data_IF_715580225164
#
_entry.id   IF_715580225164
#
_cell.length_a   1.000
_cell.length_b   1.000
_cell.length_c   1.000
_cell.angle_alpha   90.00
_cell.angle_beta   90.00
_cell.angle_gamma   90.00
#
_symmetry.space_group_name_H-M   'P 1'
#
loop_
_entity.id
_entity.type
_entity.pdbx_description
1 polymer ?
#
# COMPACT_ATOMS: atom_id res chain seq x y z
N UNK A 1 -21.66 -2.67 2.58
CA UNK A 1 -21.11 -4.02 2.73
C UNK A 1 -19.87 -4.06 2.15
N UNK A 2 -18.32 -4.59 3.10
CA UNK A 2 -17.01 -5.02 2.73
C UNK A 2 -16.47 -6.61 2.88
N UNK A 3 -16.04 -7.21 1.10
CA UNK A 3 -15.56 -8.77 1.80
C UNK A 3 -14.43 -8.51 1.03
N UNK A 4 -13.44 -9.06 1.85
CA UNK A 4 -12.23 -9.62 1.65
C UNK A 4 -12.01 -11.10 0.98
N UNK A 5 -11.35 -10.92 -0.15
CA UNK A 5 -10.72 -12.79 -0.59
C UNK A 5 -9.42 -12.66 0.31
N UNK A 6 -8.96 -13.36 1.33
CA UNK A 6 -7.19 -13.71 1.58
C UNK A 6 -7.11 -14.79 1.05
N UNK A 7 -5.88 -15.33 1.63
CA UNK A 7 -5.36 -16.49 1.36
C UNK A 7 -4.09 -16.61 2.12
N UNK A 8 -3.78 -17.83 2.76
CA UNK A 8 -2.27 -17.92 3.38
C UNK A 8 -0.85 -18.31 2.33
N UNK A 9 -1.13 -18.32 1.11
CA UNK A 9 0.02 -18.18 0.07
C UNK A 9 -0.63 -17.78 -1.02
N UNK A 10 0.71 -17.46 -2.19
CA UNK A 10 0.83 -17.06 -3.38
C UNK A 10 -0.27 -17.89 -4.55
N UNK A 11 -1.01 -17.88 -5.46
CA UNK A 11 -0.87 -18.98 -6.14
C UNK A 11 -2.52 -19.84 -5.95
N UNK A 12 -3.53 -19.68 -4.89
CA UNK A 12 -4.41 -20.15 -4.04
C UNK A 12 -5.91 -19.74 -5.12
N UNK A 13 -5.99 -18.88 -6.09
CA UNK A 13 -6.65 -18.35 -7.17
C UNK A 13 -7.10 -17.48 -6.26
N UNK A 14 -7.24 -16.32 -5.47
CA UNK A 14 -7.86 -15.35 -4.40
C UNK A 14 -8.49 -14.45 -5.47
N UNK A 15 -7.99 -14.02 -6.78
CA UNK A 15 -7.97 -13.11 -7.52
C UNK A 15 -9.18 -13.93 -8.57
N UNK A 16 -9.04 -14.95 -9.39
CA UNK A 16 -10.30 -15.78 -10.02
C UNK A 16 -11.38 -15.49 -9.04
N UNK A 17 -11.56 -16.03 -7.76
CA UNK A 17 -12.41 -15.64 -6.63
C UNK A 17 -12.87 -14.15 -6.70
N UNK A 18 -12.54 -13.67 -6.32
CA UNK A 18 -12.57 -12.50 -6.29
C UNK A 18 -13.58 -11.52 -7.74
N UNK A 19 -12.74 -11.57 -8.44
CA UNK A 19 -13.43 -11.35 -9.86
C UNK A 19 -14.72 -11.87 -10.15
N UNK A 20 -14.97 -13.52 -9.87
CA UNK A 20 -16.40 -13.77 -10.45
C UNK A 20 -17.50 -13.50 -9.20
N UNK A 21 -16.72 -13.26 -7.92
CA UNK A 21 -17.98 -13.21 -6.84
C UNK A 21 -17.94 -11.76 -7.64
N UNK A 22 -17.58 -10.64 -7.64
CA UNK A 22 -18.00 -9.45 -8.51
C UNK A 22 -18.86 -9.45 -9.61
N UNK A 23 -19.03 -10.64 -10.66
CA UNK A 23 -19.79 -10.77 -11.89
C UNK A 23 -21.00 -11.29 -10.78
N UNK A 24 -21.12 -11.82 -9.92
CA UNK A 24 -22.33 -13.02 -9.61
C UNK A 24 -23.09 -11.75 -8.96
N UNK A 25 -22.70 -10.94 -7.94
CA UNK A 25 -23.21 -9.93 -6.77
C UNK A 25 -24.05 -8.90 -7.71
N UNK A 26 -23.66 -8.44 -8.44
CA UNK A 26 -24.29 -6.97 -9.23
C UNK A 26 -24.05 -6.11 -8.89
N UNK A 27 -25.09 -5.28 -9.15
CA UNK A 27 -25.55 -3.84 -8.42
C UNK A 27 -24.54 -3.27 -8.57
N UNK A 28 -24.63 -2.34 -7.13
CA UNK A 28 -23.10 -0.87 -6.84
C UNK A 28 -21.96 -1.75 -6.35
N UNK A 29 -21.40 -2.09 -6.71
CA UNK A 29 -19.98 -2.98 -6.83
C UNK A 29 -18.90 -2.36 -7.13
N UNK A 30 -17.63 -2.19 -6.22
CA UNK A 30 -16.52 -1.71 -6.66
C UNK A 30 -15.47 -3.17 -5.77
N UNK A 31 -14.36 -3.48 -7.09
CA UNK A 31 -13.67 -4.37 -6.84
C UNK A 31 -12.24 -3.91 -6.46
N UNK A 32 -11.92 -4.10 -5.35
CA UNK A 32 -9.99 -3.14 -4.91
C UNK A 32 -9.15 -4.37 -4.74
N UNK A 33 -8.47 -4.01 -5.65
CA UNK A 33 -7.11 -4.60 -6.07
C UNK A 33 -6.29 -4.28 -5.00
N UNK A 34 -5.75 -5.04 -3.83
CA UNK A 34 -4.92 -4.48 -2.73
C UNK A 34 -3.54 -5.68 -2.99
N UNK A 35 -3.59 -6.17 -3.90
CA UNK A 35 -2.28 -6.86 -3.97
C UNK A 35 -1.34 -6.51 -4.87
N UNK A 36 -0.89 -4.53 -4.25
CA UNK A 36 -0.24 -3.85 -5.03
C UNK A 36 1.02 -4.36 -5.26
N UNK A 37 1.98 -4.87 -5.19
CA UNK A 37 2.83 -5.84 -5.26
C UNK A 37 3.16 -6.78 -6.66
N UNK A 38 1.90 -7.70 -7.20
CA UNK A 38 1.60 -8.26 -8.50
C UNK A 38 -0.09 -8.40 -8.48
N UNK A 39 -0.51 -6.82 -8.38
CA UNK A 39 -1.97 -7.04 -8.83
C UNK A 39 -2.40 -7.24 -10.19
N UNK A 40 -3.63 -8.30 -9.82
CA UNK A 40 -3.25 -8.89 -11.56
C UNK A 40 -5.46 -9.29 -11.82
N UNK A 41 -6.10 -8.23 -11.14
CA UNK A 41 -7.64 -8.78 -11.27
C UNK A 41 -8.01 -7.57 -12.40
N UNK A 42 -6.92 -6.64 -12.99
CA UNK A 42 -7.04 -5.69 -14.49
C UNK A 42 -7.41 -6.99 -15.16
N UNK A 43 -6.74 -8.25 -15.35
CA UNK A 43 -6.57 -9.08 -16.42
C UNK A 43 -7.54 -9.44 -16.61
N UNK A 44 -8.33 -9.84 -15.78
CA UNK A 44 -9.70 -10.28 -15.90
C UNK A 44 -10.82 -9.47 -16.24
N UNK A 45 -10.64 -8.12 -15.53
CA UNK A 45 -11.88 -7.02 -16.00
C UNK A 45 -11.32 -6.23 -17.35
N UNK A 46 -10.13 -6.29 -17.82
CA UNK A 46 -9.61 -5.52 -18.67
C UNK A 46 -10.30 -3.55 -18.84
N UNK A 47 -9.80 -2.82 -17.49
CA UNK A 47 -10.30 -1.94 -17.28
C UNK A 47 -9.77 -0.99 -17.70
N UNK A 48 -10.55 0.22 -18.42
CA UNK A 48 -10.16 1.60 -18.97
C UNK A 48 -9.97 2.13 -17.80
N UNK A 49 -8.89 3.26 -17.87
CA UNK A 49 -8.17 3.51 -16.83
C UNK A 49 -8.60 5.48 -16.85
N UNK A 50 -9.30 6.01 -16.00
CA UNK A 50 -10.06 7.05 -15.61
C UNK A 50 -9.37 8.12 -14.52
N UNK A 51 -8.58 7.26 -13.74
CA UNK A 51 -7.73 8.22 -12.67
C UNK A 51 -6.47 7.70 -11.93
N UNK A 52 -5.44 8.19 -12.19
CA UNK A 52 -4.06 7.80 -11.44
C UNK A 52 -3.73 9.04 -10.59
N UNK A 53 -3.76 8.49 -9.59
CA UNK A 53 -2.99 9.51 -8.03
C UNK A 53 -2.04 8.71 -7.55
N UNK A 54 -0.78 9.34 -7.33
CA UNK A 54 0.79 9.00 -6.82
C UNK A 54 0.42 8.54 -5.60
N UNK A 55 1.16 7.71 -4.46
CA UNK A 55 1.19 7.85 -3.25
C UNK A 55 2.23 8.05 -2.78
N UNK A 56 2.96 8.68 -2.02
CA UNK A 56 3.76 9.25 -1.17
C UNK A 56 3.77 8.61 0.14
N UNK A 57 5.27 8.50 0.31
CA UNK A 57 5.49 8.15 2.17
C UNK A 57 7.22 9.16 2.76
N UNK A 58 6.41 9.70 3.95
CA UNK A 58 7.57 10.62 4.28
C UNK A 58 8.46 9.72 4.50
N UNK A 59 9.70 10.39 4.00
CA UNK A 59 11.39 9.80 4.34
C UNK A 59 12.54 10.90 4.77
N UNK A 60 13.33 10.87 5.51
CA UNK A 60 14.31 11.63 6.08
C UNK A 60 14.94 12.13 5.44
N UNK A 61 14.62 13.92 5.39
CA UNK A 61 15.96 14.30 4.66
C UNK A 61 16.90 15.22 5.76
N UNK A 62 18.47 14.73 6.34
CA UNK A 62 19.21 15.57 6.57
C UNK A 62 19.49 16.92 6.38
N UNK A 63 19.47 17.64 7.00
CA UNK A 63 20.42 19.23 7.11
C UNK A 63 21.04 18.97 8.10
N UNK A 64 22.44 18.59 7.17
CA UNK A 64 24.04 18.29 7.66
C UNK A 64 24.86 19.90 8.12
N UNK A 65 23.77 21.19 8.01
CA UNK A 65 24.80 22.17 8.65
C UNK A 65 23.88 22.59 10.30
N UNK A 66 22.71 21.62 10.48
CA UNK A 66 22.25 21.57 11.95
C UNK A 66 22.61 20.61 12.47
N UNK A 67 23.13 18.88 11.95
CA UNK A 67 23.65 18.13 12.12
C UNK A 67 24.68 18.34 13.15
N UNK A 68 24.72 17.21 14.28
CA UNK A 68 25.90 17.37 15.19
C UNK A 68 26.35 15.52 15.51
N UNK A 69 25.86 15.36 14.39
CA UNK A 69 26.20 13.76 14.12
C UNK A 69 26.15 12.89 15.40
N UNK A 70 25.17 13.08 16.54
CA UNK A 70 25.28 12.55 17.79
C UNK A 70 24.44 11.10 17.81
N UNK A 71 24.32 10.63 16.43
CA UNK A 71 23.87 9.05 16.24
C UNK A 71 22.10 8.64 17.08
N UNK A 72 21.59 9.62 17.82
CA UNK A 72 20.43 8.92 18.12
C UNK A 72 19.29 9.07 17.39
N UNK A 73 19.26 9.18 16.12
CA UNK A 73 18.44 8.72 15.11
C UNK A 73 18.67 7.62 13.95
N UNK A 74 19.57 7.09 14.53
CA UNK A 74 20.77 5.73 14.31
C UNK A 74 20.26 4.90 15.26
N UNK A 75 20.35 5.20 16.55
CA UNK A 75 20.21 4.04 17.49
C UNK A 75 18.82 3.31 17.51
N UNK A 76 17.91 4.37 17.27
CA UNK A 76 16.39 3.99 17.52
C UNK A 76 15.66 3.61 16.25
N UNK A 77 16.56 3.72 14.51
CA UNK A 77 15.81 3.64 13.30
C UNK A 77 15.90 1.66 13.53
N UNK A 78 15.08 0.96 14.02
CA UNK A 78 14.70 -0.32 13.94
C UNK A 78 15.29 -1.45 12.21
N UNK A 79 15.03 -0.37 11.27
CA UNK A 79 15.61 -0.91 10.35
C UNK A 79 16.61 -0.62 9.46
N UNK A 80 17.51 -0.18 10.04
CA UNK A 80 18.26 0.67 9.37
C UNK A 80 18.79 1.47 8.39
N UNK A 81 17.46 2.17 8.10
CA UNK A 81 17.20 3.24 6.92
C UNK A 81 18.23 4.41 7.17
N UNK A 82 18.99 4.84 8.56
CA UNK A 82 19.56 5.79 8.72
C UNK A 82 20.88 5.33 9.63
N UNK A 83 22.58 5.36 8.69
CA UNK A 83 23.59 5.04 9.13
C UNK A 83 24.21 6.10 9.14
N UNK A 84 25.27 6.66 10.53
CA UNK A 84 26.25 7.74 10.84
C UNK A 84 27.19 7.41 10.58
N UNK A 85 28.33 7.26 10.07
CA UNK A 85 29.99 7.29 9.89
C UNK A 85 30.53 8.48 9.87
N UNK A 86 31.34 8.86 11.28
CA UNK A 86 32.51 9.75 11.36
C UNK A 86 31.14 11.14 10.92
N UNK A 87 31.79 11.84 10.17
CA UNK A 87 30.79 13.07 9.93
C UNK A 87 30.31 12.92 8.29
N UNK A 88 29.47 12.31 8.04
CA UNK A 88 28.52 11.66 7.31
C UNK A 88 27.57 10.80 7.46
N UNK A 89 26.36 11.13 7.03
CA UNK A 89 25.30 10.44 7.30
C UNK A 89 24.63 9.96 5.84
N UNK A 90 24.14 8.90 5.98
CA UNK A 90 23.83 7.72 5.01
C UNK A 90 22.22 7.68 4.80
N UNK A 91 21.05 8.07 4.72
CA UNK A 91 19.59 7.24 4.27
C UNK A 91 19.25 6.41 3.58
N UNK A 92 18.81 5.48 3.66
CA UNK A 92 18.56 4.33 3.01
C UNK A 92 16.84 4.47 2.68
N UNK A 93 16.36 5.38 1.91
CA UNK A 93 14.73 5.69 2.04
C UNK A 93 13.72 4.40 1.77
N UNK A 94 14.75 3.21 1.09
CA UNK A 94 13.89 1.86 0.51
C UNK A 94 13.92 1.45 1.82
N UNK A 95 14.70 1.60 3.13
CA UNK A 95 14.48 0.57 4.20
C UNK A 95 13.56 1.61 5.20
N UNK A 96 13.38 2.26 4.66
CA UNK A 96 12.27 3.32 5.73
C UNK A 96 11.11 2.93 5.92
N UNK A 97 10.73 2.95 7.07
CA UNK A 97 9.25 2.73 7.21
C UNK A 97 8.41 3.75 7.32
N UNK A 98 8.66 5.35 7.19
CA UNK A 98 7.55 6.39 7.78
C UNK A 98 7.41 6.36 8.42
N UNK A 99 8.21 5.80 10.01
CA UNK A 99 7.49 6.36 11.30
C UNK A 99 7.78 7.24 11.78
N UNK A 100 8.98 8.17 11.49
CA UNK A 100 8.72 9.51 12.11
C UNK A 100 9.67 9.72 13.28
N UNK A 101 10.04 8.26 13.28
CA UNK A 101 10.89 8.61 14.65
C UNK A 101 12.12 9.18 14.62
N UNK A 102 12.56 9.31 13.84
CA UNK A 102 14.16 10.08 13.54
C UNK A 102 14.36 11.56 13.61
N UNK A 103 13.15 12.37 13.02
CA UNK A 103 12.71 13.17 13.19
C UNK A 103 12.73 13.81 14.75
N UNK A 104 11.93 12.49 15.17
CA UNK A 104 11.25 13.55 16.94
C UNK A 104 12.22 13.10 17.64
N UNK A 105 13.42 12.31 17.66
CA UNK A 105 13.84 11.82 18.33
C UNK A 105 15.51 13.16 18.23
N UNK A 106 15.63 14.07 17.09
CA UNK A 106 16.39 14.82 16.77
C UNK A 106 16.78 15.65 17.79
N UNK A 107 18.07 16.14 18.46
CA UNK A 107 18.20 17.32 19.83
C UNK A 107 17.85 19.03 18.84
N UNK A 108 18.58 18.97 17.36
CA UNK A 108 18.85 19.68 16.49
C UNK A 108 17.90 20.20 15.63
N UNK A 109 16.95 19.28 16.05
CA UNK A 109 16.06 19.77 14.94
C UNK A 109 16.60 19.55 13.16
N UNK A 110 17.52 18.72 13.01
CA UNK A 110 17.81 18.13 11.56
C UNK A 110 17.51 17.59 10.75
N UNK A 111 16.64 16.96 11.18
CA UNK A 111 15.94 16.14 10.31
C UNK A 111 14.61 16.21 9.73
N UNK A 112 14.09 16.91 9.04
CA UNK A 112 12.60 16.77 7.98
C UNK A 112 12.66 15.59 7.37
N UNK A 113 11.07 15.58 7.30
CA UNK A 113 10.32 14.52 6.08
C UNK A 113 9.82 14.99 5.23
N UNK A 114 11.02 14.47 3.66
CA UNK A 114 10.29 14.87 2.45
C UNK A 114 9.28 13.56 2.13
N UNK A 115 8.45 14.01 0.94
CA UNK A 115 7.73 13.28 0.08
C UNK A 115 8.18 12.60 -0.88
N UNK A 116 8.29 11.00 -0.71
CA UNK A 116 9.09 10.11 -1.54
C UNK A 116 7.85 9.33 -2.28
N UNK A 117 7.25 9.76 -3.55
CA UNK A 117 6.41 8.56 -3.96
C UNK A 117 7.04 6.90 -4.01
N UNK A 118 6.09 6.18 -3.94
CA UNK A 118 6.10 4.56 -3.21
C UNK A 118 5.62 4.11 -4.36
N UNK A 119 4.15 4.44 -4.80
CA UNK A 119 3.30 3.88 -5.74
C UNK A 119 2.48 4.76 -6.28
N UNK A 120 1.35 3.97 -6.94
CA UNK A 120 0.03 4.96 -6.89
C UNK A 120 -1.33 4.06 -7.29
N UNK A 121 -2.39 4.74 -6.86
CA UNK A 121 -3.49 4.22 -6.71
C UNK A 121 -4.37 4.55 -8.28
N UNK A 122 -5.04 3.40 -9.09
CA UNK A 122 -5.67 3.94 -10.44
C UNK A 122 -7.01 3.04 -10.23
N UNK A 123 -8.03 4.06 -10.68
CA UNK A 123 -8.85 4.06 -10.83
C UNK A 123 -9.65 4.00 -12.49
N UNK A 124 -10.31 2.75 -12.42
CA UNK A 124 -10.87 2.72 -13.57
C UNK A 124 -12.11 1.43 -14.14
N UNK A 125 -12.95 1.28 -15.39
CA UNK A 125 -13.95 1.11 -15.66
C UNK A 125 -14.23 -0.08 -16.19
N UNK A 126 -14.12 -1.34 -16.12
CA UNK A 126 -14.14 -2.66 -17.83
C UNK A 126 -15.39 -2.02 -18.53
N UNK A 127 -15.10 -2.47 -19.43
CA UNK A 127 -15.94 -2.12 -21.14
C UNK A 127 -17.08 -3.03 -20.84
N UNK A 128 -16.72 -4.02 -20.74
CA UNK A 128 -17.28 -5.66 -20.87
C UNK A 128 -18.33 -5.25 -19.32
N UNK A 129 -17.57 -4.72 -18.41
CA UNK A 129 -18.60 -5.07 -16.74
C UNK A 129 -18.53 -3.75 -16.92
N UNK A 130 -19.71 -2.02 -17.09
CA UNK A 130 -19.26 -1.10 -16.52
C UNK A 130 -19.74 -0.73 -14.99
N UNK A 131 -20.50 -1.60 -14.64
CA UNK A 131 -21.26 -1.62 -13.66
C UNK A 131 -20.20 -1.99 -12.01
N UNK A 132 -18.82 -2.32 -12.54
CA UNK A 132 -18.11 -2.54 -11.61
C UNK A 132 -17.07 -1.48 -11.81
N UNK A 133 -17.02 -1.21 -10.76
CA UNK A 133 -16.03 0.24 -9.68
C UNK A 133 -14.82 -0.74 -10.02
N UNK A 134 -13.68 -0.41 -10.92
CA UNK A 134 -12.42 -0.99 -10.20
C UNK A 134 -11.51 -0.29 -10.16
N UNK A 135 -10.52 -0.45 -8.77
CA UNK A 135 -9.11 0.30 -8.32
C UNK A 135 -8.04 -0.67 -8.51
N UNK A 136 -6.95 -0.40 -8.38
CA UNK A 136 -6.14 -1.25 -7.91
C UNK A 136 -4.86 -0.30 -7.45
N UNK A 137 -4.27 -0.78 -6.27
CA UNK A 137 -2.65 -0.09 -6.21
C UNK A 137 -1.58 -0.63 -6.76
N UNK A 138 -0.71 0.54 -7.13
CA UNK A 138 0.48 -0.51 -7.72
C UNK A 138 1.65 0.14 -7.05
N UNK A 139 2.55 -0.71 -6.36
CA UNK A 139 3.79 -0.08 -5.69
C UNK A 139 4.88 -0.04 -6.60
N UNK A 140 5.48 0.81 -6.61
CA UNK A 140 6.60 1.53 -7.13
C UNK A 140 7.68 0.16 -7.56
N UNK A 141 8.70 -0.23 -7.99
CA UNK A 141 9.88 -1.10 -8.23
C UNK A 141 10.58 -0.95 -7.09
N UNK A 142 10.97 -1.82 -6.48
CA UNK A 142 12.22 -1.86 -5.21
C UNK A 142 11.47 -1.30 -4.30
N UNK A 143 10.26 -0.51 -4.02
CA UNK A 143 9.72 -0.32 -2.90
C UNK A 143 9.01 -1.37 -1.71
N UNK A 144 9.72 -1.65 -0.42
CA UNK A 144 9.00 -2.55 0.28
C UNK A 144 7.71 -2.12 1.02
N UNK A 145 7.13 -0.69 1.13
CA UNK A 145 6.02 -0.21 2.04
C UNK A 145 4.90 -0.54 0.80
N UNK A 146 4.03 -1.74 0.99
CA UNK A 146 2.83 -2.04 0.53
C UNK A 146 1.93 -1.63 1.53
N UNK A 147 1.67 -1.74 2.53
CA UNK A 147 0.36 -0.86 3.82
C UNK A 147 -0.40 0.41 3.13
N UNK A 148 1.28 1.80 3.24
CA UNK A 148 0.69 2.88 2.67
C UNK A 148 -0.39 3.04 1.42
N UNK A 149 0.19 2.46 0.35
CA UNK A 149 -0.63 1.95 -1.05
C UNK A 149 -1.83 1.37 -0.73
N UNK A 150 -1.74 0.41 0.03
CA UNK A 150 -3.25 -0.47 0.20
C UNK A 150 -4.19 0.68 1.14
N UNK A 151 -3.42 1.14 2.05
CA UNK A 151 -4.29 2.29 2.21
C UNK A 151 -5.32 3.34 1.93
N UNK A 152 -4.90 3.72 0.49
CA UNK A 152 -4.78 4.82 -0.30
C UNK A 152 -5.77 3.71 -1.34
N UNK A 153 -5.56 2.65 -1.60
CA UNK A 153 -6.79 1.72 -2.30
C UNK A 153 -8.08 1.74 -1.48
N UNK A 154 -7.85 1.52 -0.11
CA UNK A 154 -9.14 1.01 0.98
C UNK A 154 -9.66 2.48 0.75
N UNK A 155 -9.67 3.84 0.82
CA UNK A 155 -10.21 4.60 0.99
C UNK A 155 -10.89 4.65 -0.46
N UNK A 156 -10.98 4.30 -1.42
CA UNK A 156 -11.90 3.98 -2.37
C UNK A 156 -13.14 3.39 -2.00
N UNK A 157 -13.30 2.23 -1.28
CA UNK A 157 -14.64 1.47 -0.92
C UNK A 157 -15.33 2.65 -0.77
N UNK A 158 -16.75 1.86 -0.78
CA UNK A 158 -18.32 2.48 -1.21
C UNK A 158 -18.83 1.64 -0.05
N UNK A 159 -19.73 2.87 0.59
CA UNK A 159 -20.37 2.86 1.76
C UNK A 159 -22.14 1.99 0.86
N UNK A 160 -22.31 2.74 0.29
CA UNK A 160 -24.28 1.94 -0.42
C UNK A 160 -23.74 1.30 -1.38
N UNK A 161 -23.45 -0.27 -0.85
CA UNK A 161 -23.22 -1.02 -2.31
C UNK A 161 -22.28 -2.41 -1.60
N UNK A 162 -21.66 -3.01 -2.55
CA UNK A 162 -20.69 -3.90 -2.32
C UNK A 162 -19.25 -3.56 -2.22
N UNK A 163 -18.15 -3.67 -1.67
CA UNK A 163 -17.19 -3.55 -1.73
C UNK A 163 -16.29 -4.66 -1.83
N UNK A 164 -15.34 -5.56 -2.48
CA UNK A 164 -14.98 -6.90 -2.65
C UNK A 164 -13.31 -6.22 -2.65
N UNK A 165 -12.64 -7.12 -1.61
CA UNK A 165 -11.29 -7.11 -1.50
C UNK A 165 -10.50 -7.74 -2.04
N UNK A 166 -9.50 -8.07 -2.93
CA UNK A 166 -8.32 -9.03 -3.72
C UNK A 166 -7.21 -8.73 -2.61
N UNK A 167 -6.94 -9.30 -1.30
CA UNK A 167 -6.17 -9.17 -0.68
C UNK A 167 -4.74 -9.72 -0.90
N UNK A 168 -3.65 -9.42 -0.95
CA UNK A 168 -2.16 -9.81 -0.86
C UNK A 168 -2.47 -11.45 0.22
N UNK A 169 -1.42 -12.31 -0.63
CA UNK A 169 -1.09 -13.53 -0.05
C UNK A 169 -0.13 -13.03 1.14
N UNK A 170 -0.47 -14.27 2.19
CA UNK A 170 0.12 -14.53 3.62
C UNK A 170 -0.79 -14.38 4.35
N UNK A 171 0.16 -13.24 5.61
CA UNK A 171 -0.34 -13.42 7.16
C UNK A 171 0.15 -12.08 7.95
N UNK A 172 0.94 -11.06 6.70
CA UNK A 172 1.82 -10.03 7.29
C UNK A 172 0.85 -8.45 7.17
N UNK A 173 1.40 -7.69 7.06
CA UNK A 173 0.77 -6.46 7.29
C UNK A 173 0.01 -5.98 6.72
N UNK A 174 0.20 -6.29 5.40
CA UNK A 174 0.16 -5.85 4.24
C UNK A 174 -1.63 -6.60 4.03
N UNK A 175 -1.30 -8.18 4.35
CA UNK A 175 -3.03 -8.60 4.64
C UNK A 175 -3.77 -7.96 5.22
N UNK A 176 -2.94 -7.65 6.65
CA UNK A 176 -4.15 -6.81 7.87
C UNK A 176 -4.45 -5.74 7.05
N UNK A 177 -3.35 -5.15 6.55
CA UNK A 177 -4.20 -3.62 6.07
C UNK A 177 -5.25 -3.74 4.96
N UNK A 178 -5.73 -4.84 4.00
CA UNK A 178 -6.50 -4.76 3.54
C UNK A 178 -7.26 -5.44 3.36
N UNK A 179 -7.87 -6.16 4.74
CA UNK A 179 -8.49 -6.98 5.55
C UNK A 179 -9.23 -5.86 6.57
N UNK A 180 -8.59 -4.57 7.38
CA UNK A 180 -9.02 -4.29 8.38
C UNK A 180 -10.62 -3.36 8.24
N UNK A 181 -11.17 -3.97 8.90
CA UNK A 181 -13.00 -3.41 8.75
C UNK A 181 -13.67 -4.01 7.57
N UNK A 182 -12.98 -4.99 7.26
CA UNK A 182 -14.23 -6.16 6.58
C UNK A 182 -15.03 -6.45 7.36
N UNK A 183 -16.28 -6.79 6.78
CA UNK A 183 -17.41 -7.62 7.28
C UNK A 183 -17.13 -9.01 7.29
N UNK A 184 -17.06 -9.73 6.07
CA UNK A 184 -16.88 -11.27 6.21
C UNK A 184 -15.48 -11.29 5.29
N UNK A 185 -14.60 -12.20 5.83
CA UNK A 185 -13.57 -12.83 4.96
C UNK A 185 -13.78 -14.25 4.32
N UNK A 186 -13.73 -14.56 3.09
CA UNK A 186 -13.37 -15.91 2.76
C UNK A 186 -12.34 -16.15 2.41
N UNK A 187 -11.65 -17.25 3.03
CA UNK A 187 -10.57 -17.64 2.87
C UNK A 187 -10.35 -18.89 1.41
N UNK A 188 -9.44 -18.32 0.52
CA UNK A 188 -8.88 -19.20 -0.60
C UNK A 188 -7.54 -20.55 -0.69
N UNK A 189 -7.99 -21.12 0.67
CA UNK A 189 -6.57 -22.36 0.20
C UNK A 189 -6.52 -23.47 -1.11
#
# INVERSE_FOLDING_TARGET
>A
MIISIASGKGGTGKTTVATNLCAVIGGNLRLLDCDVEAPNAHLFLNPRSTKKEKVNAPVPEVNETKCTYCKKCMAICRFGAIAVMGRKILTFPELCHSCGGCSRICPEDAIMETDRRIGYVETGIPDRRPKIGFVRGLLDIGQVMAPPVIRNVRTQAIEDGFTVIDAPPGTSCPVITAMKGTDAVILVT
#
